data_IF_177476134252
#
_entry.id   IF_177476134252
#
_cell.length_a   1.000
_cell.length_b   1.000
_cell.length_c   1.000
_cell.angle_alpha   90.00
_cell.angle_beta   90.00
_cell.angle_gamma   90.00
#
_symmetry.space_group_name_H-M   'P 1'
#
loop_
_entity.id
_entity.type
_entity.pdbx_description
1 polymer ?
#
# COMPACT_ATOMS: atom_id res chain seq x y z
N UNK A 1 9.23 -7.30 -11.85
CA UNK A 1 8.59 -6.16 -12.54
C UNK A 1 7.50 -7.61 -12.94
N UNK A 2 7.80 -9.15 -12.82
CA UNK A 2 6.99 -10.27 -13.06
C UNK A 2 6.00 -10.55 -11.63
N UNK A 3 5.87 -9.83 -11.07
CA UNK A 3 5.13 -9.79 -9.35
C UNK A 3 5.62 -11.41 -9.02
N UNK A 4 7.41 -10.73 -8.59
CA UNK A 4 7.85 -11.61 -8.39
C UNK A 4 7.89 -11.94 -6.27
N UNK A 5 7.96 -12.84 -5.67
CA UNK A 5 7.93 -12.73 -4.36
C UNK A 5 9.32 -12.51 -3.74
N UNK A 6 9.58 -11.16 -3.55
CA UNK A 6 10.96 -10.85 -3.12
C UNK A 6 11.90 -11.85 -2.02
N UNK A 7 10.85 -11.76 -0.70
CA UNK A 7 11.41 -12.93 0.48
C UNK A 7 11.68 -14.20 -0.55
N UNK A 8 11.75 -14.46 -1.38
CA UNK A 8 12.28 -15.98 -2.09
C UNK A 8 13.17 -15.87 -2.64
N UNK A 9 13.93 -14.82 -3.34
CA UNK A 9 15.67 -13.93 -3.66
C UNK A 9 16.31 -13.53 -2.81
N UNK A 10 17.32 -14.13 -3.60
CA UNK A 10 19.14 -13.69 -3.00
C UNK A 10 18.76 -12.20 -2.83
N UNK A 11 19.74 -11.36 -1.90
CA UNK A 11 19.60 -9.84 -2.25
C UNK A 11 19.85 -9.53 -3.35
N UNK A 12 20.68 -9.85 -4.51
CA UNK A 12 21.15 -9.73 -5.63
C UNK A 12 20.11 -9.92 -6.71
N UNK A 13 19.54 -10.78 -6.65
CA UNK A 13 18.11 -11.36 -7.62
C UNK A 13 16.86 -9.75 -7.48
N UNK A 14 16.39 -9.37 -6.14
CA UNK A 14 15.91 -8.50 -5.49
C UNK A 14 16.30 -7.32 -6.36
N UNK A 15 17.70 -6.86 -6.25
CA UNK A 15 18.63 -5.91 -6.88
C UNK A 15 18.32 -5.95 -8.29
N UNK A 16 18.31 -6.55 -8.91
CA UNK A 16 17.77 -6.75 -10.01
C UNK A 16 16.42 -6.53 -10.76
N UNK A 17 15.76 -7.26 -9.57
CA UNK A 17 14.11 -6.76 -9.96
C UNK A 17 13.80 -5.69 -10.02
N UNK A 18 14.38 -5.50 -9.11
CA UNK A 18 13.61 -3.67 -8.75
C UNK A 18 14.66 -2.89 -9.88
N UNK A 19 15.92 -2.73 -10.19
CA UNK A 19 16.08 -2.24 -11.25
C UNK A 19 15.84 -1.98 -12.51
N UNK A 20 15.48 -3.13 -12.60
CA UNK A 20 14.64 -3.22 -14.16
C UNK A 20 13.02 -3.34 -13.99
N UNK A 21 12.38 -3.46 -12.74
CA UNK A 21 11.14 -2.51 -12.86
C UNK A 21 10.77 -0.90 -13.19
N UNK A 22 12.20 -0.13 -11.98
CA UNK A 22 12.47 1.00 -12.38
C UNK A 22 12.67 1.68 -14.13
N UNK A 23 13.95 0.55 -14.72
CA UNK A 23 14.07 1.16 -16.14
C UNK A 23 12.62 0.53 -17.09
N UNK A 24 11.90 -0.20 -17.01
CA UNK A 24 10.90 -0.15 -17.85
C UNK A 24 10.19 0.74 -17.61
N UNK A 25 9.65 1.12 -16.44
CA UNK A 25 8.47 2.14 -16.33
C UNK A 25 9.14 3.58 -16.62
N UNK A 26 10.46 3.82 -16.42
CA UNK A 26 11.49 4.67 -17.02
C UNK A 26 10.95 5.41 -18.72
N UNK A 27 11.38 3.89 -19.30
CA UNK A 27 11.13 4.03 -20.28
C UNK A 27 10.18 3.54 -21.52
N UNK A 28 9.09 3.16 -20.85
CA UNK A 28 7.80 2.67 -21.29
C UNK A 28 7.01 4.53 -20.60
N UNK A 29 6.87 4.81 -20.26
CA UNK A 29 5.98 5.70 -19.07
C UNK A 29 6.95 7.40 -19.01
N UNK A 30 8.38 7.19 -18.93
CA UNK A 30 8.62 8.72 -18.72
C UNK A 30 8.31 8.98 -17.62
N UNK A 31 8.36 8.04 -16.51
CA UNK A 31 8.14 8.54 -15.20
C UNK A 31 9.38 8.20 -14.28
N UNK A 32 9.63 8.94 -13.18
CA UNK A 32 10.45 8.56 -12.05
C UNK A 32 9.60 8.11 -11.25
N UNK A 33 10.36 6.81 -10.57
CA UNK A 33 9.58 6.17 -9.80
C UNK A 33 10.12 6.91 -8.74
N UNK A 34 9.24 7.17 -7.89
CA UNK A 34 8.88 7.68 -6.32
C UNK A 34 8.87 6.59 -5.00
N UNK A 35 8.17 5.59 -5.09
CA UNK A 35 7.25 4.86 -4.19
C UNK A 35 7.40 3.24 -4.79
N UNK A 36 7.27 2.24 -3.55
CA UNK A 36 7.36 1.31 -3.66
C UNK A 36 6.38 0.32 -3.29
N UNK A 37 5.70 -1.04 -3.99
CA UNK A 37 4.64 -1.76 -2.96
C UNK A 37 5.11 -3.24 -3.43
N UNK A 38 5.98 -4.02 -2.39
CA UNK A 38 5.97 -5.59 -2.93
C UNK A 38 4.93 -6.52 -3.35
N UNK A 39 5.35 -6.92 -4.15
CA UNK A 39 3.95 -7.89 -4.39
C UNK A 39 4.14 -9.12 -3.33
N UNK A 40 2.21 -9.41 -3.18
CA UNK A 40 2.01 -10.10 -1.79
C UNK A 40 2.54 -9.17 -0.32
N UNK A 41 2.58 -7.79 -0.46
CA UNK A 41 3.33 -6.98 0.52
C UNK A 41 4.70 -7.88 1.33
N UNK A 42 4.92 -9.09 0.56
CA UNK A 42 6.13 -9.76 0.97
C UNK A 42 7.74 -8.90 1.07
N UNK A 43 8.35 -8.24 1.77
CA UNK A 43 9.83 -7.71 1.97
C UNK A 43 10.92 -8.67 2.33
N UNK A 44 12.38 -8.66 2.02
CA UNK A 44 13.48 -8.74 2.82
C UNK A 44 13.97 -7.34 4.09
N UNK A 45 14.16 -8.33 4.81
CA UNK A 45 14.80 -7.16 6.00
C UNK A 45 15.83 -6.07 4.98
N UNK A 46 16.60 -6.33 3.93
CA UNK A 46 17.83 -5.44 3.03
C UNK A 46 16.19 -4.47 2.19
N UNK A 47 15.21 -4.90 2.28
CA UNK A 47 14.27 -4.23 1.28
C UNK A 47 14.44 -2.68 1.63
N UNK A 48 14.08 -2.47 2.36
CA UNK A 48 14.04 -0.98 2.59
C UNK A 48 15.25 0.16 2.04
N UNK A 49 16.47 -0.49 2.81
CA UNK A 49 17.68 -0.23 2.58
C UNK A 49 18.12 -0.18 0.75
N UNK A 50 17.76 -0.70 0.16
CA UNK A 50 17.81 -1.07 -1.20
C UNK A 50 17.48 -0.04 -1.68
N UNK A 51 15.99 0.16 -1.01
CA UNK A 51 15.14 1.69 -2.14
C UNK A 51 15.61 2.79 -1.94
N UNK A 52 16.44 3.03 -0.73
CA UNK A 52 16.83 4.65 -0.60
C UNK A 52 17.96 4.48 -1.46
N UNK A 53 18.78 3.56 -1.61
CA UNK A 53 19.83 3.44 -2.51
C UNK A 53 19.42 3.87 -3.97
N UNK A 54 18.29 3.38 -4.26
CA UNK A 54 17.44 3.93 -5.76
C UNK A 54 16.41 5.43 -5.39
N UNK A 55 16.70 5.83 -4.78
CA UNK A 55 16.16 7.34 -4.26
C UNK A 55 14.34 6.99 -4.09
N UNK A 56 14.27 6.07 -3.81
CA UNK A 56 12.71 6.04 -3.19
C UNK A 56 12.13 6.85 -2.31
N UNK A 57 11.24 7.46 -1.87
CA UNK A 57 10.77 8.49 -0.87
C UNK A 57 10.31 7.42 0.18
N UNK A 58 8.84 6.24 -0.18
CA UNK A 58 8.59 5.76 0.07
C UNK A 58 8.71 3.76 0.37
N UNK A 59 8.05 3.32 1.11
CA UNK A 59 7.80 1.87 0.69
C UNK A 59 6.08 1.70 1.21
N UNK A 60 5.18 0.88 1.06
CA UNK A 60 3.96 0.75 1.22
C UNK A 60 4.09 -0.64 1.13
N UNK A 61 4.92 -1.63 2.04
CA UNK A 61 4.04 -2.99 2.06
C UNK A 61 4.40 -3.29 3.55
N UNK A 62 4.65 -2.67 4.27
CA UNK A 62 4.40 -3.22 5.76
C UNK A 62 2.84 -2.87 6.46
N UNK A 63 2.11 -3.80 7.19
CA UNK A 63 1.18 -3.74 8.15
C UNK A 63 1.70 -3.87 9.64
N UNK A 64 2.21 -2.97 10.24
CA UNK A 64 3.01 -2.92 11.07
C UNK A 64 2.26 -1.95 12.36
N UNK A 65 1.72 -0.67 11.59
CA UNK A 65 0.93 0.57 12.07
C UNK A 65 -0.07 0.55 11.25
N UNK A 66 -1.12 1.82 11.62
CA UNK A 66 -2.10 2.60 10.87
C UNK A 66 -1.62 4.17 10.73
N UNK A 67 -0.82 4.10 11.18
CA UNK A 67 -0.38 5.67 10.60
C UNK A 67 1.22 5.86 9.79
N UNK A 68 1.74 6.27 8.75
CA UNK A 68 3.01 6.40 8.37
C UNK A 68 3.87 6.88 9.37
N UNK A 69 4.87 6.22 9.16
CA UNK A 69 6.29 6.03 10.41
C UNK A 69 7.58 6.09 9.18
N UNK A 70 8.91 6.64 9.93
CA UNK A 70 10.27 6.95 9.35
C UNK A 70 10.93 5.17 9.60
N UNK A 71 11.11 4.84 9.19
CA UNK A 71 12.69 3.50 9.28
C UNK A 71 13.23 4.31 9.60
N UNK A 72 14.37 3.60 10.12
CA UNK A 72 15.86 4.27 10.74
C UNK A 72 16.64 4.77 9.75
N UNK A 73 16.86 4.33 8.53
CA UNK A 73 17.91 4.87 7.19
C UNK A 73 16.44 6.09 6.51
N UNK A 74 15.63 6.16 7.04
CA UNK A 74 14.88 7.52 6.72
C UNK A 74 13.87 7.55 5.54
N UNK A 75 13.42 5.80 5.31
CA UNK A 75 12.53 5.74 4.10
C UNK A 75 11.06 6.33 4.44
N UNK A 76 10.27 7.00 4.32
CA UNK A 76 8.71 6.76 4.79
C UNK A 76 8.34 5.11 4.22
N UNK A 77 7.19 4.54 5.57
CA UNK A 77 6.60 3.56 5.65
C UNK A 77 4.97 4.33 5.34
N UNK A 78 4.67 3.95 4.47
CA UNK A 78 2.78 3.81 4.83
C UNK A 78 2.04 2.46 4.38
N UNK A 79 2.03 2.51 5.64
CA UNK A 79 1.06 1.11 6.27
C UNK A 79 0.00 0.64 5.40
N UNK A 80 -0.13 -0.58 4.87
CA UNK A 80 -1.65 -0.81 4.69
C UNK A 80 -2.04 -2.15 5.31
N UNK A 81 -3.24 -2.84 5.27
CA UNK A 81 -3.84 -3.94 5.74
C UNK A 81 -4.55 -4.97 4.67
N UNK A 82 -4.53 -6.10 5.32
CA UNK A 82 -5.44 -7.00 4.31
C UNK A 82 -7.08 -6.57 4.36
N UNK A 83 -7.29 -6.20 5.25
CA UNK A 83 -8.88 -5.67 5.24
C UNK A 83 -9.26 -4.52 4.34
N UNK A 84 -8.13 -3.90 4.20
CA UNK A 84 -8.17 -2.65 3.25
C UNK A 84 -7.83 -3.22 1.80
N UNK A 85 -8.10 -4.13 1.47
CA UNK A 85 -7.91 -4.81 -0.11
C UNK A 85 -9.06 -5.42 -0.78
N UNK A 86 -9.16 -5.38 -1.95
CA UNK A 86 -10.20 -5.28 -2.91
C UNK A 86 -10.07 -7.07 -3.19
N UNK A 87 -8.68 -7.72 -2.95
CA UNK A 87 -8.39 -9.46 -3.44
C UNK A 87 -9.18 -10.34 -2.36
N UNK A 88 -8.97 -9.84 -1.00
CA UNK A 88 -9.72 -10.61 0.06
C UNK A 88 -11.71 -10.36 -0.27
N UNK A 89 -12.08 -9.34 -1.03
CA UNK A 89 -12.99 -9.38 -0.86
C UNK A 89 -13.66 -9.77 -2.08
N UNK A 90 -12.83 -9.70 -3.37
CA UNK A 90 -13.50 -10.09 -4.54
C UNK A 90 -12.96 -11.05 -5.42
N UNK A 91 -11.58 -11.85 -4.87
CA UNK A 91 -10.50 -12.09 -5.55
C UNK A 91 -11.35 -14.34 -5.44
N UNK A 92 -11.56 -14.78 -6.58
CA UNK A 92 -12.12 -15.97 -6.64
C UNK A 92 -11.51 -16.53 -8.23
N UNK A 93 -11.43 -17.70 -8.50
CA UNK A 93 -11.03 -18.34 -9.52
C UNK A 93 -11.23 -19.99 -9.44
N UNK A 94 -12.27 -20.64 -9.84
CA UNK A 94 -12.29 -22.10 -9.67
C UNK A 94 -11.63 -23.36 -10.20
N UNK A 95 -10.32 -22.87 -10.91
CA UNK A 95 -9.92 -23.98 -11.37
C UNK A 95 -8.14 -23.07 -11.71
N UNK A 96 -7.00 -23.52 -10.94
CA UNK A 96 -7.08 -23.60 -9.62
C UNK A 96 -7.76 -23.35 -8.73
N UNK A 97 -8.65 -24.00 -7.70
CA UNK A 97 -9.24 -23.06 -6.90
C UNK A 97 -8.94 -22.06 -5.68
N UNK A 98 -8.73 -21.29 -6.05
CA UNK A 98 -8.38 -20.14 -4.82
C UNK A 98 -9.69 -18.99 -5.24
N UNK A 99 -9.42 -18.05 -3.46
CA UNK A 99 -10.49 -16.96 -3.32
C UNK A 99 -11.51 -17.53 -2.43
N UNK A 100 -12.11 -16.83 -2.20
CA UNK A 100 -14.04 -17.18 -1.60
C UNK A 100 -14.55 -16.38 -3.03
N UNK A 101 -16.35 -16.94 -2.63
CA UNK A 101 -17.37 -16.44 -3.60
C UNK A 101 -17.12 -14.81 -3.28
N UNK A 102 -17.09 -13.96 -4.45
CA UNK A 102 -17.21 -12.95 -4.44
C UNK A 102 -18.13 -12.00 -3.17
N UNK A 103 -17.68 -10.89 -2.16
CA UNK A 103 -18.35 -10.46 -1.39
C UNK A 103 -19.70 -9.26 -1.84
N UNK A 104 -20.81 -9.46 -1.03
CA UNK A 104 -21.58 -8.42 -1.70
C UNK A 104 -20.91 -6.80 -1.50
N UNK A 105 -21.05 -6.14 -2.59
CA UNK A 105 -20.92 -4.91 -2.79
C UNK A 105 -21.20 -3.68 -1.31
N UNK A 106 -22.69 -4.15 -0.85
CA UNK A 106 -22.80 -2.94 0.41
C UNK A 106 -22.32 -3.73 1.38
N UNK A 107 -22.25 -4.99 1.53
CA UNK A 107 -21.49 -5.31 2.60
C UNK A 107 -19.55 -5.24 2.70
N UNK A 108 -19.28 -4.58 1.15
CA UNK A 108 -17.73 -4.37 1.66
C UNK A 108 -17.74 -2.86 0.99
N UNK A 109 -18.59 -2.33 0.74
CA UNK A 109 -18.56 -0.42 1.26
C UNK A 109 -18.75 -0.30 2.92
N UNK A 110 -19.80 -1.30 3.09
CA UNK A 110 -19.70 -1.09 4.96
C UNK A 110 -18.81 -1.14 5.53
N UNK A 111 -18.14 -2.28 5.09
CA UNK A 111 -16.81 -2.86 5.99
C UNK A 111 -15.34 -1.34 5.65
N UNK A 112 -15.47 -0.71 5.01
CA UNK A 112 -14.65 -0.06 4.34
C UNK A 112 -15.04 1.35 4.77
N UNK A 113 -15.99 1.49 4.90
CA UNK A 113 -16.32 2.99 5.59
C UNK A 113 -16.38 3.18 7.08
N UNK A 114 -16.93 1.71 7.43
CA UNK A 114 -16.82 1.75 9.44
C UNK A 114 -15.16 1.91 9.20
N UNK A 115 -14.00 1.15 8.46
CA UNK A 115 -13.01 1.19 9.06
C UNK A 115 -12.50 2.76 8.33
N UNK A 116 -12.63 3.55 7.94
CA UNK A 116 -12.47 5.07 7.16
C UNK A 116 -12.77 5.72 8.85
N UNK A 117 -14.36 5.53 8.76
CA UNK A 117 -14.92 6.58 9.92
C UNK A 117 -13.73 6.27 11.30
N UNK A 118 -13.30 5.16 11.76
CA UNK A 118 -12.54 4.79 13.00
C UNK A 118 -11.17 5.20 12.86
N UNK A 119 -10.53 5.25 11.49
CA UNK A 119 -9.38 5.70 11.52
C UNK A 119 -9.66 7.26 11.41
N UNK A 120 -10.06 7.80 10.68
CA UNK A 120 -10.56 9.26 10.64
C UNK A 120 -10.77 10.05 12.45
N UNK A 121 -10.93 8.97 13.19
CA UNK A 121 -11.24 9.52 14.52
C UNK A 121 -10.24 9.25 15.35
N UNK A 122 -9.49 8.50 15.01
CA UNK A 122 -7.81 8.29 15.32
C UNK A 122 -7.07 8.57 14.78
N UNK A 123 -7.26 9.22 13.85
CA UNK A 123 -6.13 10.07 13.26
C UNK A 123 -4.73 9.63 12.19
N UNK A 124 -5.50 7.86 11.95
CA UNK A 124 -4.74 7.23 10.75
C UNK A 124 -4.92 7.39 8.98
N UNK A 125 -4.28 6.45 8.67
CA UNK A 125 -4.03 6.79 7.38
C UNK A 125 -5.20 5.58 6.47
N UNK A 126 -5.95 6.49 5.94
CA UNK A 126 -6.58 4.90 5.15
C UNK A 126 -5.85 4.98 3.68
N UNK A 127 -5.42 3.15 3.80
CA UNK A 127 -4.85 2.83 2.33
C UNK A 127 -6.07 1.71 1.38
N UNK A 128 -6.44 1.68 0.71
CA UNK A 128 -7.41 1.16 0.48
C UNK A 128 -6.22 0.57 -1.26
N UNK A 129 -6.12 -0.58 -1.08
CA UNK A 129 -5.07 -1.71 -2.24
C UNK A 129 -6.60 -1.86 -3.75
N UNK A 130 -6.37 -2.17 -4.67
CA UNK A 130 -7.40 -2.17 -5.58
C UNK A 130 -6.33 -2.85 -6.58
N UNK A 131 -6.89 -3.91 -7.13
CA UNK A 131 -6.50 -4.30 -8.36
C UNK A 131 -7.23 -3.79 -9.77
N UNK A 132 -6.79 -3.49 -10.28
CA UNK A 132 -7.95 -2.80 -12.17
C UNK A 132 -8.55 -3.85 -12.56
N UNK A 133 -8.20 -5.31 -12.36
CA UNK A 133 -9.33 -6.45 -13.03
C UNK A 133 -10.26 -6.85 -12.17
N UNK A 134 -10.18 -6.50 -10.79
CA UNK A 134 -11.21 -6.69 -9.60
C UNK A 134 -11.87 -5.59 -9.68
N UNK A 135 -11.78 -4.64 -9.02
CA UNK A 135 -12.25 -3.36 -9.29
C UNK A 135 -12.95 -2.41 -10.22
N UNK A 136 -12.14 -3.10 -11.47
CA UNK A 136 -12.97 -2.11 -12.11
C UNK A 136 -14.42 -2.73 -12.88
N UNK A 137 -14.60 -3.48 -12.38
CA UNK A 137 -16.42 -3.77 -12.88
C UNK A 137 -16.97 -3.14 -11.94
N UNK A 138 -18.54 -3.21 -13.06
CA UNK A 138 -19.17 -1.87 -13.31
C UNK A 138 -19.66 -1.85 -11.52
N UNK A 139 -20.24 -2.91 -10.91
CA UNK A 139 -20.66 -2.99 -9.58
C UNK A 139 -19.74 -2.58 -8.39
N UNK A 140 -18.49 -2.64 -8.48
CA UNK A 140 -17.43 -2.32 -7.75
C UNK A 140 -17.02 -0.52 -8.06
N UNK A 141 -17.14 -0.57 -9.07
CA UNK A 141 -17.00 0.83 -9.93
C UNK A 141 -17.65 2.28 -9.50
N UNK A 142 -18.89 1.57 -8.84
CA UNK A 142 -20.18 2.21 -8.03
C UNK A 142 -19.85 2.04 -6.66
N UNK A 143 -19.30 1.01 -5.75
CA UNK A 143 -18.85 1.24 -4.49
C UNK A 143 -17.85 2.10 -4.47
N UNK A 144 -16.90 1.98 -5.54
CA UNK A 144 -15.90 2.94 -4.88
C UNK A 144 -16.13 5.02 -5.65
N UNK A 145 -16.95 5.10 -6.14
CA UNK A 145 -17.52 6.25 -6.23
C UNK A 145 -18.39 6.40 -5.34
N UNK A 146 -19.00 5.69 -4.60
CA UNK A 146 -20.11 6.08 -3.47
C UNK A 146 -18.93 6.37 -2.32
N UNK A 147 -18.04 5.28 -2.20
CA UNK A 147 -16.96 5.52 -0.98
C UNK A 147 -16.17 6.76 -0.85
N UNK A 148 -15.53 7.30 -1.81
CA UNK A 148 -14.82 8.48 -2.27
C UNK A 148 -15.79 9.49 -1.93
N UNK A 149 -17.24 9.31 -2.58
CA UNK A 149 -17.94 10.47 -2.22
C UNK A 149 -18.17 10.95 -0.62
N UNK A 150 -18.49 9.85 -0.21
CA UNK A 150 -19.06 10.37 0.95
C UNK A 150 -17.41 10.04 1.89
N UNK A 151 -16.43 9.60 1.25
CA UNK A 151 -15.34 10.06 2.43
C UNK A 151 -14.68 11.65 2.11
N UNK A 152 -14.82 11.81 0.92
CA UNK A 152 -14.82 13.79 0.18
C UNK A 152 -16.01 14.48 1.10
N UNK A 153 -17.22 14.32 1.39
CA UNK A 153 -17.96 14.47 2.09
C UNK A 153 -18.07 15.14 3.77
N UNK A 154 -17.04 14.17 4.20
CA UNK A 154 -16.73 14.75 5.64
C UNK A 154 -16.18 15.94 5.28
N UNK A 155 -15.16 16.35 4.57
CA UNK A 155 -14.90 17.49 4.84
C UNK A 155 -13.28 17.97 4.83
N UNK A 156 -12.91 16.60 5.96
CA UNK A 156 -11.38 17.10 6.33
C UNK A 156 -10.11 16.01 5.89
N UNK A 157 -10.95 14.65 5.06
CA UNK A 157 -9.89 13.57 4.39
C UNK A 157 -9.32 14.50 3.73
N UNK A 158 -7.68 14.44 3.75
CA UNK A 158 -6.81 15.09 2.95
C UNK A 158 -6.70 13.05 1.71
N UNK A 159 -7.09 13.62 0.78
CA UNK A 159 -6.79 12.48 -0.40
C UNK A 159 -5.35 13.24 -1.29
N UNK A 160 -4.19 12.45 -0.56
CA UNK A 160 -2.96 12.68 -1.52
C UNK A 160 -2.46 11.48 -2.34
N UNK A 161 -1.44 11.87 -3.62
CA UNK A 161 -0.69 10.12 -3.72
C UNK A 161 0.35 10.22 -2.16
N UNK A 162 1.28 8.82 -2.35
CA UNK A 162 2.52 8.61 -1.45
C UNK A 162 3.50 9.54 -1.62
N UNK A 163 3.94 10.08 -2.40
CA UNK A 163 5.17 11.21 -2.31
C UNK A 163 4.60 12.39 -1.70
N UNK A 164 3.16 12.78 -1.92
CA UNK A 164 3.00 14.17 -0.62
C UNK A 164 2.39 13.56 0.51
N UNK A 165 2.38 12.72 0.60
CA UNK A 165 2.20 12.49 2.37
C UNK A 165 3.93 11.65 2.55
N UNK A 166 4.80 11.20 1.97
CA UNK A 166 6.09 10.73 2.53
C UNK A 166 6.45 12.37 2.65
N UNK A 167 6.64 13.16 1.92
CA UNK A 167 6.65 14.52 2.06
C UNK A 167 6.33 15.13 3.42
N UNK A 168 5.24 14.97 3.16
CA UNK A 168 4.41 15.56 4.56
C UNK A 168 4.86 14.95 5.86
N UNK A 169 5.20 13.41 6.28
CA UNK A 169 5.77 12.72 7.49
C UNK A 169 7.29 13.40 7.63
N UNK A 170 7.75 13.56 6.62
CA UNK A 170 9.13 14.00 6.75
C UNK A 170 9.15 15.39 7.15
N UNK A 171 8.12 16.50 6.62
CA UNK A 171 8.26 17.49 7.29
C UNK A 171 7.86 18.08 8.83
N UNK A 172 6.75 17.05 9.23
CA UNK A 172 6.19 17.06 10.27
C UNK A 172 6.52 16.40 11.29
N UNK A 173 7.91 16.24 12.01
CA UNK A 173 8.52 15.12 13.18
C UNK A 173 7.39 15.11 14.36
N UNK A 174 6.77 15.85 14.35
CA UNK A 174 6.11 15.65 15.89
C UNK A 174 5.06 14.54 15.72
N UNK A 175 4.41 14.09 14.38
CA UNK A 175 3.19 13.32 14.13
C UNK A 175 4.07 11.97 13.89
N UNK A 176 5.45 11.66 13.88
CA UNK A 176 5.89 10.72 13.68
C UNK A 176 5.51 9.48 14.82
N UNK A 177 5.61 8.33 14.48
CA UNK A 177 6.38 7.16 15.38
C UNK A 177 7.54 6.46 14.58
N UNK A 178 8.59 6.65 15.40
CA UNK A 178 9.87 6.17 15.65
C UNK A 178 9.53 4.78 16.10
N UNK A 179 9.61 3.33 15.70
CA UNK A 179 9.46 2.23 15.67
C UNK A 179 10.43 1.85 15.45
N UNK A 180 11.23 1.08 16.85
CA UNK A 180 12.22 0.73 17.17
C UNK A 180 12.04 -0.86 16.55
N UNK A 181 12.79 -1.53 15.25
CA UNK A 181 12.24 -2.68 15.07
C UNK A 181 12.67 -4.14 15.73
N UNK A 182 14.62 -3.36 16.43
CA UNK A 182 15.36 -4.16 17.17
C UNK A 182 14.50 -4.59 18.37
N UNK A 183 13.41 -4.48 18.89
CA UNK A 183 12.91 -4.13 19.81
C UNK A 183 11.37 -4.79 19.53
N UNK A 184 10.97 -5.52 18.46
CA UNK A 184 9.87 -6.31 18.17
C UNK A 184 10.01 -7.45 17.97
N UNK A 185 11.62 -7.87 17.34
CA UNK A 185 11.69 -9.24 17.31
C UNK A 185 12.46 -9.93 18.58
N UNK A 186 11.36 -10.55 19.42
CA UNK A 186 10.97 -11.34 20.17
C UNK A 186 11.16 -12.58 19.71
#
# INVERSE_FOLDING_TARGET
HLHEKLNTLSPEEEKAVLEKSIGILKETAGVTVQGFRAPWFEINPGTPDLLVEHNLLYNASMMSDDVPFLHSNGLVEIPGQWLLEDWEQFAFNPDPAWGSIPEDCDKVYQLWWQEFAAMRDFGCCFVLTLHPWLSGRPSRVRLLERLIRDIQSTGDAWFCNGSELADWVKQNPGNRREIDFDALIV
#
